data_IF_637191394975
#
_entry.id   IF_637191394975
#
_cell.length_a   1.000
_cell.length_b   1.000
_cell.length_c   1.000
_cell.angle_alpha   90.00
_cell.angle_beta   90.00
_cell.angle_gamma   90.00
#
_symmetry.space_group_name_H-M   'P 1'
#
loop_
_entity.id
_entity.type
_entity.pdbx_description
1 polymer ?
#
# COMPACT_ATOMS: atom_id res chain seq x y z
N UNK A 1 10.26 11.02 10.90
CA UNK A 1 10.63 10.01 11.95
C UNK A 1 9.95 8.78 12.33
N UNK A 2 8.70 9.04 11.70
CA UNK A 2 7.60 7.65 12.02
C UNK A 2 8.00 6.64 11.45
N UNK A 3 8.41 6.03 10.14
CA UNK A 3 9.01 5.08 9.49
C UNK A 3 10.20 4.24 10.40
N UNK A 4 10.98 5.29 10.63
CA UNK A 4 12.53 4.69 11.44
C UNK A 4 12.21 4.06 12.50
N UNK A 5 10.68 3.94 13.42
CA UNK A 5 10.52 3.63 14.66
C UNK A 5 9.67 2.17 14.11
N UNK A 6 8.65 2.02 12.83
CA UNK A 6 7.97 0.93 12.67
C UNK A 6 8.69 0.05 12.24
N UNK A 7 10.20 0.50 11.86
CA UNK A 7 10.60 -0.46 10.88
C UNK A 7 11.98 -1.41 11.96
N UNK A 8 12.29 -0.66 12.96
CA UNK A 8 12.97 -1.20 13.92
C UNK A 8 11.88 -2.21 14.85
N UNK A 9 10.54 -1.57 15.29
CA UNK A 9 9.86 -2.82 15.61
C UNK A 9 9.51 -3.71 15.43
N UNK A 10 8.90 -3.30 13.33
CA UNK A 10 8.61 -5.10 13.14
C UNK A 10 9.73 -5.96 12.86
N UNK A 11 10.82 -5.30 13.13
CA UNK A 11 12.42 -6.31 13.07
C UNK A 11 12.59 -7.10 14.26
N UNK A 12 12.79 -6.28 15.35
CA UNK A 12 12.88 -6.94 16.27
C UNK A 12 11.80 -8.12 16.41
N UNK A 13 10.36 -7.78 16.52
CA UNK A 13 9.24 -8.66 16.74
C UNK A 13 9.62 -10.33 15.38
N UNK A 14 10.03 -9.23 14.34
CA UNK A 14 10.09 -10.64 13.28
C UNK A 14 11.21 -11.33 13.58
N UNK A 15 12.77 -10.58 14.47
CA UNK A 15 13.70 -11.62 14.62
C UNK A 15 13.39 -12.64 16.06
N UNK A 16 12.27 -12.41 17.08
CA UNK A 16 12.11 -12.50 17.75
C UNK A 16 11.25 -14.18 17.16
N UNK A 17 9.97 -13.66 17.03
CA UNK A 17 9.14 -14.65 16.47
C UNK A 17 9.84 -15.99 15.59
N UNK A 18 10.73 -15.50 14.73
CA UNK A 18 11.53 -16.10 13.78
C UNK A 18 10.86 -16.39 12.25
N UNK A 19 11.18 -17.43 11.36
CA UNK A 19 10.67 -17.32 10.03
C UNK A 19 10.63 -16.34 9.06
N UNK A 20 11.75 -15.36 9.14
CA UNK A 20 12.09 -14.03 8.18
C UNK A 20 10.99 -14.72 6.36
N UNK A 21 11.16 -16.00 6.07
CA UNK A 21 10.64 -16.33 4.88
C UNK A 21 9.32 -16.37 5.06
N UNK A 22 8.45 -16.04 5.65
CA UNK A 22 6.95 -16.14 5.86
C UNK A 22 6.30 -14.74 5.77
N UNK A 23 7.15 -13.80 6.21
CA UNK A 23 6.76 -12.03 5.85
C UNK A 23 7.79 -11.56 3.98
N UNK A 24 6.46 -10.95 4.03
CA UNK A 24 6.89 -9.63 3.16
C UNK A 24 6.98 -8.34 3.14
N UNK A 25 8.57 -8.07 3.69
CA UNK A 25 9.11 -7.08 3.77
C UNK A 25 8.82 -5.79 2.67
N UNK A 26 7.78 -4.93 3.16
CA UNK A 26 7.70 -3.68 2.04
C UNK A 26 7.94 -1.97 2.87
N UNK A 27 8.67 -1.66 2.24
CA UNK A 27 9.79 -0.37 2.49
C UNK A 27 9.79 0.81 1.43
N UNK A 28 10.19 1.73 2.00
CA UNK A 28 10.31 3.05 1.46
C UNK A 28 11.79 3.85 0.92
N UNK A 29 12.32 3.91 0.12
CA UNK A 29 13.42 5.38 -0.03
C UNK A 29 12.76 6.63 -0.28
N UNK A 30 13.60 7.32 0.57
CA UNK A 30 13.12 9.17 -0.17
C UNK A 30 14.55 9.57 0.05
N UNK A 31 14.93 10.17 -1.04
CA UNK A 31 16.09 11.22 -1.15
C UNK A 31 15.26 12.85 -1.04
N UNK A 32 16.01 14.04 -0.39
CA UNK A 32 15.36 15.02 0.35
C UNK A 32 13.88 15.03 1.27
N UNK A 33 13.65 16.42 1.58
CA UNK A 33 12.51 16.74 2.79
C UNK A 33 12.42 15.88 4.02
N UNK A 34 11.29 16.00 4.56
CA UNK A 34 11.20 15.15 6.01
C UNK A 34 11.38 13.98 6.41
N UNK A 35 11.79 13.32 5.59
CA UNK A 35 12.35 11.72 5.71
C UNK A 35 13.69 11.09 4.68
N UNK A 36 14.51 12.38 4.23
CA UNK A 36 15.50 11.99 2.94
C UNK A 36 16.82 12.27 4.31
N UNK A 37 17.83 11.68 3.98
CA UNK A 37 19.47 12.08 4.67
C UNK A 37 19.94 13.18 4.01
N UNK A 38 20.45 13.50 4.64
CA UNK A 38 21.29 14.90 4.06
C UNK A 38 21.71 15.21 3.10
N UNK A 39 21.93 16.35 2.83
CA UNK A 39 22.75 16.94 1.15
C UNK A 39 23.79 15.82 0.72
N UNK A 40 23.32 15.48 -0.95
CA UNK A 40 24.59 14.26 -0.87
C UNK A 40 23.98 14.05 -2.02
N UNK A 41 24.74 13.14 -2.46
CA UNK A 41 24.79 12.19 -4.19
C UNK A 41 23.21 11.40 -4.18
N UNK A 42 22.34 11.19 -4.71
CA UNK A 42 21.23 11.09 -4.78
C UNK A 42 21.11 9.02 -4.37
N UNK A 43 22.13 8.50 -5.12
CA UNK A 43 22.34 7.24 -4.83
C UNK A 43 23.22 7.13 -3.59
N UNK A 44 24.27 7.80 -3.24
CA UNK A 44 24.61 7.68 -1.68
C UNK A 44 23.63 7.96 -0.78
N UNK A 45 22.79 8.89 -0.31
CA UNK A 45 21.97 8.78 0.52
C UNK A 45 21.04 7.54 0.47
N UNK A 46 20.33 7.07 -1.01
CA UNK A 46 19.71 6.12 -1.30
C UNK A 46 20.43 4.59 -0.61
N UNK A 47 21.66 4.27 -0.77
CA UNK A 47 22.59 2.92 -0.28
C UNK A 47 22.54 3.36 1.40
N UNK A 48 22.91 4.38 1.53
CA UNK A 48 22.57 4.64 3.43
C UNK A 48 21.67 4.31 4.02
N UNK A 49 20.07 4.66 3.37
CA UNK A 49 18.97 4.53 3.49
C UNK A 49 18.68 2.95 3.51
N UNK A 50 18.92 1.94 2.66
CA UNK A 50 18.94 0.60 2.13
C UNK A 50 19.69 0.00 3.61
N UNK A 51 20.85 0.63 4.25
CA UNK A 51 22.01 -0.19 4.98
C UNK A 51 20.80 -0.04 6.25
N UNK A 52 20.15 0.72 6.44
CA UNK A 52 19.95 1.43 7.51
C UNK A 52 18.68 0.35 8.18
N UNK A 53 17.60 0.01 6.66
CA UNK A 53 16.33 -0.73 6.50
C UNK A 53 16.85 -1.63 6.85
N UNK A 54 17.44 -2.35 6.19
CA UNK A 54 18.49 -3.88 6.74
C UNK A 54 18.91 -3.90 8.07
N UNK A 55 19.42 -3.08 8.29
CA UNK A 55 19.70 -3.56 10.11
C UNK A 55 18.20 -3.47 10.86
N UNK A 56 17.53 -2.29 10.62
CA UNK A 56 16.15 -2.22 11.15
C UNK A 56 15.52 -3.84 11.35
N UNK A 57 15.41 -3.90 10.28
CA UNK A 57 14.89 -4.99 9.79
C UNK A 57 15.45 -6.78 10.32
N UNK A 58 16.91 -6.64 10.69
CA UNK A 58 17.56 -8.06 11.06
C UNK A 58 17.39 -8.92 9.77
N UNK A 59 17.88 -8.34 8.95
CA UNK A 59 17.27 -8.88 7.51
C UNK A 59 18.46 -8.76 6.51
N UNK A 60 19.08 -9.53 5.82
CA UNK A 60 19.75 -9.51 4.46
C UNK A 60 19.68 -9.04 2.89
N UNK A 61 17.77 -8.69 3.01
CA UNK A 61 17.19 -8.29 2.15
C UNK A 61 15.45 -8.16 2.22
N UNK A 62 15.50 -7.22 1.21
CA UNK A 62 14.16 -6.60 1.41
C UNK A 62 13.00 -7.14 0.01
N UNK A 63 12.02 -7.34 0.40
CA UNK A 63 10.91 -7.82 -0.69
C UNK A 63 10.55 -6.46 -1.81
N UNK A 64 10.01 -5.64 -1.13
CA UNK A 64 9.64 -4.26 -1.81
C UNK A 64 10.39 -3.14 -0.97
N UNK A 65 11.16 -2.54 -2.44
CA UNK A 65 11.51 -0.74 -1.91
C UNK A 65 10.55 -0.15 -2.82
N UNK A 66 9.84 0.61 -2.48
CA UNK A 66 9.23 1.32 -3.00
C UNK A 66 9.81 3.34 -3.06
N UNK A 67 10.17 3.44 -3.98
CA UNK A 67 10.33 5.51 -4.15
C UNK A 67 9.14 5.46 -3.40
N UNK A 68 9.39 7.05 -1.91
CA UNK A 68 7.93 7.49 -1.63
C UNK A 68 8.09 8.56 -2.34
N UNK A 69 6.54 9.02 -2.54
CA UNK A 69 5.98 10.18 -3.03
C UNK A 69 6.39 10.60 -4.25
N UNK A 70 7.10 9.89 -5.12
CA UNK A 70 7.69 9.97 -6.31
C UNK A 70 8.51 11.05 -6.25
N UNK A 71 9.20 10.91 -5.40
CA UNK A 71 10.68 11.69 -4.82
C UNK A 71 11.79 11.41 -5.96
N UNK A 72 11.99 12.46 -7.03
CA UNK A 72 12.77 12.16 -7.98
C UNK A 72 13.14 10.08 -8.43
N UNK A 73 11.14 9.88 -8.73
CA UNK A 73 11.42 8.57 -9.41
C UNK A 73 12.95 8.12 -10.38
N UNK A 74 13.05 9.52 -11.71
CA UNK A 74 13.77 8.81 -12.30
C UNK A 74 15.30 9.11 -11.59
N UNK A 75 15.88 9.30 -10.80
CA UNK A 75 17.16 9.17 -10.21
C UNK A 75 17.23 8.14 -9.07
N UNK A 76 16.13 7.69 -8.65
CA UNK A 76 16.07 6.39 -7.01
C UNK A 76 15.26 5.35 -8.31
N UNK A 77 14.63 5.00 -9.08
CA UNK A 77 14.36 4.28 -9.74
C UNK A 77 15.48 3.17 -10.70
N UNK A 78 16.53 4.18 -11.31
CA UNK A 78 17.97 3.54 -11.73
C UNK A 78 18.65 2.35 -10.42
N UNK A 79 18.86 2.91 -9.44
CA UNK A 79 19.59 3.00 -7.96
C UNK A 79 18.83 1.53 -7.62
N UNK A 80 17.21 1.66 -7.67
CA UNK A 80 16.86 0.41 -7.06
C UNK A 80 16.71 -0.68 -8.10
N UNK A 81 16.79 -0.86 -9.24
CA UNK A 81 16.97 -1.49 -10.17
C UNK A 81 18.66 -2.39 -10.08
N UNK A 82 19.73 -1.66 -9.66
CA UNK A 82 20.94 -2.01 -9.26
C UNK A 82 20.77 -3.16 -8.25
N UNK A 83 20.26 -2.65 -6.94
CA UNK A 83 19.73 -3.31 -5.81
C UNK A 83 18.96 -4.42 -6.04
N UNK A 84 18.15 -4.58 -7.48
CA UNK A 84 17.54 -5.67 -7.52
C UNK A 84 17.95 -6.90 -7.89
N UNK A 85 18.78 -6.02 -8.91
CA UNK A 85 20.30 -6.83 -9.68
C UNK A 85 21.10 -7.52 -8.65
N UNK A 86 21.72 -7.09 -7.72
CA UNK A 86 22.72 -7.80 -6.38
C UNK A 86 21.69 -8.21 -5.58
N UNK A 87 20.00 -8.45 -5.95
CA UNK A 87 19.26 -9.52 -4.97
C UNK A 87 19.23 -9.03 -3.47
N UNK A 88 19.34 -7.91 -3.30
CA UNK A 88 19.28 -6.87 -2.15
C UNK A 88 17.71 -6.40 -1.35
N UNK A 89 16.96 -6.19 -3.01
CA UNK A 89 15.94 -5.80 -2.56
C UNK A 89 14.97 -7.24 -4.11
N UNK A 90 13.79 -8.01 -3.75
CA UNK A 90 13.60 -8.64 -4.70
C UNK A 90 12.43 -7.98 -5.84
N UNK A 91 11.80 -6.73 -5.38
CA UNK A 91 10.74 -5.81 -6.04
C UNK A 91 10.79 -4.50 -5.90
N UNK A 92 10.87 -3.66 -7.26
CA UNK A 92 10.87 -2.13 -7.54
C UNK A 92 9.21 -1.46 -7.28
N UNK A 93 8.91 -0.58 -6.92
CA UNK A 93 7.58 0.25 -7.10
C UNK A 93 8.08 1.82 -7.19
N UNK A 94 7.05 2.29 -6.77
CA UNK A 94 6.65 3.85 -6.60
C UNK A 94 5.34 4.10 -5.40
N UNK A 95 5.13 5.28 -4.55
CA UNK A 95 4.32 5.51 -4.18
C UNK A 95 3.42 7.21 -4.40
N UNK A 96 2.19 6.69 -4.14
CA UNK A 96 1.33 8.66 -4.31
C UNK A 96 0.29 8.17 -2.90
N UNK A 97 -0.44 9.20 -2.63
CA UNK A 97 -1.16 9.31 -1.48
C UNK A 97 -2.19 10.90 -1.68
N UNK A 98 -1.65 11.20 -3.12
CA UNK A 98 -1.92 12.61 -3.64
C UNK A 98 -2.59 12.34 -5.20
N UNK A 99 -4.04 12.39 -5.35
CA UNK A 99 -4.36 12.54 -7.11
C UNK A 99 -4.07 13.53 -7.95
N UNK A 100 -3.39 14.72 -7.31
CA UNK A 100 -2.41 15.72 -7.95
C UNK A 100 -1.20 15.09 -8.66
N UNK A 101 -0.78 13.81 -8.17
CA UNK A 101 0.53 13.24 -8.26
C UNK A 101 0.07 11.98 -9.57
N UNK A 102 -1.22 12.21 -9.59
CA UNK A 102 -1.84 10.62 -10.77
C UNK A 102 -1.28 10.84 -12.37
N UNK A 103 -1.31 12.37 -13.01
CA UNK A 103 -0.59 12.13 -13.80
C UNK A 103 0.93 11.94 -14.05
N UNK A 104 1.49 12.27 -13.19
CA UNK A 104 2.86 11.93 -12.93
C UNK A 104 3.47 10.63 -12.71
N UNK A 105 1.97 10.05 -11.88
CA UNK A 105 2.68 8.32 -11.84
C UNK A 105 2.52 7.70 -13.12
N UNK A 106 1.05 7.99 -14.03
CA UNK A 106 0.46 7.15 -15.13
C UNK A 106 1.70 7.49 -16.61
N UNK A 107 2.28 8.68 -16.02
CA UNK A 107 3.60 8.88 -17.22
C UNK A 107 4.76 8.30 -17.04
N UNK A 108 4.66 8.07 -15.30
CA UNK A 108 5.86 7.32 -15.48
C UNK A 108 5.79 5.50 -15.51
N UNK A 109 4.46 5.35 -14.97
CA UNK A 109 3.98 3.88 -15.67
C UNK A 109 4.08 3.32 -17.07
N UNK A 110 3.93 4.70 -17.86
CA UNK A 110 4.06 4.68 -19.75
C UNK A 110 4.98 4.53 -19.82
N UNK A 111 6.33 4.78 -19.16
CA UNK A 111 7.64 5.36 -19.49
C UNK A 111 8.87 3.91 -19.44
N UNK A 112 8.43 3.83 -17.94
CA UNK A 112 9.17 2.80 -17.50
C UNK A 112 8.19 1.35 -16.66
N UNK A 113 9.26 0.11 -16.90
CA UNK A 113 8.63 -0.85 -15.98
C UNK A 113 9.23 -1.14 -14.24
N UNK A 114 8.55 -0.99 -13.21
CA UNK A 114 9.07 -1.39 -12.39
C UNK A 114 7.77 -2.59 -11.79
N UNK A 115 8.19 -2.70 -10.52
CA UNK A 115 6.92 -4.53 -10.38
C UNK A 115 5.50 -4.17 -9.58
N UNK A 116 5.62 -2.57 -8.45
CA UNK A 116 4.38 -2.26 -7.65
C UNK A 116 4.52 -0.57 -7.56
N UNK A 117 2.73 -0.51 -7.52
CA UNK A 117 2.02 0.79 -7.73
C UNK A 117 1.58 0.75 -6.40
N UNK A 118 2.18 1.87 -5.66
CA UNK A 118 1.42 1.91 -3.90
C UNK A 118 0.24 3.58 -3.82
N UNK A 119 -0.71 3.41 -4.12
CA UNK A 119 -2.01 4.37 -4.02
C UNK A 119 -3.06 4.20 -2.94
N UNK A 120 -3.49 5.48 -2.97
CA UNK A 120 -4.84 5.79 -1.88
C UNK A 120 -5.71 5.13 -2.81
N UNK A 121 -6.64 4.37 -2.22
CA UNK A 121 -8.18 4.05 -2.77
C UNK A 121 -9.32 3.75 -1.16
N UNK A 122 -10.25 4.37 -1.43
CA UNK A 122 -11.47 4.23 -0.08
C UNK A 122 -12.36 4.44 -0.50
N UNK A 123 -13.68 3.64 0.03
CA UNK A 123 -14.60 4.03 -0.28
C UNK A 123 -15.43 5.69 -0.71
N UNK A 124 -14.85 6.54 0.03
CA UNK A 124 -15.21 7.93 -0.35
C UNK A 124 -13.76 8.58 -0.81
N UNK A 125 -12.83 7.94 -1.60
CA UNK A 125 -11.84 8.46 -2.27
C UNK A 125 -11.80 7.41 -3.80
N UNK A 126 -12.63 7.54 -4.74
CA UNK A 126 -12.26 6.57 -5.89
C UNK A 126 -11.68 7.15 -7.14
N UNK A 127 -10.73 7.97 -7.19
CA UNK A 127 -9.91 8.73 -8.37
C UNK A 127 -9.22 7.93 -8.46
N UNK A 128 -8.32 7.14 -7.98
CA UNK A 128 -7.39 6.13 -8.61
C UNK A 128 -8.54 4.89 -9.50
N UNK A 129 -9.49 4.80 -9.77
CA UNK A 129 -10.28 3.90 -10.41
C UNK A 129 -10.61 4.56 -11.42
N UNK A 130 -10.86 6.11 -11.94
CA UNK A 130 -10.69 6.48 -13.03
C UNK A 130 -9.69 5.86 -13.94
N UNK A 131 -8.40 5.91 -13.94
CA UNK A 131 -7.32 5.87 -14.31
C UNK A 131 -6.14 4.90 -14.29
N UNK A 132 -5.80 4.77 -13.44
CA UNK A 132 -4.61 4.74 -12.48
C UNK A 132 -4.83 3.44 -12.65
N UNK A 133 -5.57 2.61 -11.79
CA UNK A 133 -6.11 1.43 -11.31
C UNK A 133 -5.99 0.51 -13.07
N UNK A 134 -7.00 0.72 -13.74
CA UNK A 134 -7.17 0.29 -14.90
C UNK A 134 -5.91 0.42 -15.89
N UNK A 135 -5.06 1.12 -15.84
CA UNK A 135 -3.85 1.27 -16.41
C UNK A 135 -2.34 0.16 -15.73
N UNK A 136 -2.99 0.00 -14.58
CA UNK A 136 -2.04 -0.67 -13.43
C UNK A 136 -2.40 -2.21 -14.04
N UNK A 137 -3.65 -2.61 -14.39
CA UNK A 137 -4.28 -3.71 -14.57
C UNK A 137 -3.55 -4.09 -15.88
N UNK A 138 -3.78 -3.23 -16.95
CA UNK A 138 -3.51 -3.38 -18.19
C UNK A 138 -1.91 -3.74 -18.44
N UNK A 139 -0.95 -2.82 -17.49
CA UNK A 139 0.74 -3.23 -17.78
C UNK A 139 1.06 -3.96 -16.62
N UNK A 140 0.49 -4.85 -15.64
CA UNK A 140 0.80 -5.64 -15.07
C UNK A 140 1.17 -5.48 -13.55
N UNK A 141 1.08 -4.32 -13.26
CA UNK A 141 1.61 -3.81 -12.17
C UNK A 141 1.03 -4.29 -10.99
N UNK A 142 1.59 -4.62 -9.79
CA UNK A 142 1.19 -5.17 -8.44
C UNK A 142 0.56 -3.52 -7.88
N UNK A 143 -0.33 -3.72 -7.56
CA UNK A 143 -1.37 -2.60 -6.60
C UNK A 143 -1.14 -3.07 -5.02
N UNK A 144 -0.60 -1.87 -4.47
CA UNK A 144 -0.53 -1.97 -3.28
C UNK A 144 -1.77 -0.92 -2.79
N UNK A 145 -2.65 -0.69 -1.67
CA UNK A 145 -4.04 -0.09 -1.44
C UNK A 145 -3.54 0.60 -0.08
N UNK A 146 -3.33 2.22 0.14
CA UNK A 146 -2.68 2.99 1.26
C UNK A 146 -4.21 3.71 1.16
N UNK A 147 -4.58 3.82 2.39
CA UNK A 147 -5.44 4.72 3.56
C UNK A 147 -6.94 4.51 2.56
N UNK A 148 -6.89 2.91 3.25
CA UNK A 148 -8.29 2.36 2.60
C UNK A 148 -9.65 2.48 3.37
N UNK A 149 -9.58 3.27 4.91
CA UNK A 149 -10.24 3.75 5.18
C UNK A 149 -10.62 5.32 5.55
N UNK A 150 -9.65 6.12 4.04
CA UNK A 150 -10.43 7.38 3.83
C UNK A 150 -9.78 8.45 5.26
N UNK A 151 -8.75 7.78 6.07
CA UNK A 151 -8.22 8.67 7.37
C UNK A 151 -9.61 7.96 8.48
N UNK A 152 -10.87 7.68 8.16
CA UNK A 152 -11.31 7.59 9.31
C UNK A 152 -12.99 8.07 8.79
N UNK A 153 -13.13 8.62 8.02
CA UNK A 153 -13.92 9.28 7.42
C UNK A 153 -15.31 8.71 7.25
N UNK A 154 -15.10 7.33 6.36
CA UNK A 154 -16.75 6.27 5.83
C UNK A 154 -16.53 6.09 7.34
N UNK A 155 -16.10 5.62 8.45
CA UNK A 155 -16.58 5.02 9.73
C UNK A 155 -17.26 6.42 10.41
N UNK A 156 -17.16 8.01 9.89
CA UNK A 156 -18.15 8.52 10.33
C UNK A 156 -19.65 8.66 9.70
N UNK A 157 -19.54 8.44 8.55
CA UNK A 157 -20.88 8.21 7.94
C UNK A 157 -21.63 6.92 7.80
N UNK A 158 -21.02 5.64 8.62
CA UNK A 158 -21.79 5.05 9.26
C UNK A 158 -21.61 4.53 10.67
N UNK A 159 -21.45 5.57 11.38
CA UNK A 159 -22.12 5.36 12.70
C UNK A 159 -23.52 5.34 13.26
N UNK A 160 -23.13 4.14 13.98
CA UNK A 160 -24.74 3.87 14.57
C UNK A 160 -25.61 3.34 13.33
N UNK A 161 -25.02 3.03 12.04
CA UNK A 161 -26.10 2.42 10.89
C UNK A 161 -25.76 0.60 10.90
N UNK A 162 -26.69 -0.09 11.05
CA UNK A 162 -26.53 -1.69 10.71
C UNK A 162 -25.82 -1.85 9.42
N UNK A 163 -25.42 -3.01 9.60
CA UNK A 163 -24.60 -3.70 8.21
C UNK A 163 -25.88 -4.10 7.11
N UNK A 164 -25.84 -3.31 5.91
CA UNK A 164 -26.59 -3.92 4.91
C UNK A 164 -26.97 -5.62 4.98
N UNK A 165 -27.81 -5.62 3.74
CA UNK A 165 -28.32 -7.40 4.32
C UNK A 165 -27.44 -8.21 3.35
N UNK A 166 -26.89 -7.50 2.30
CA UNK A 166 -25.75 -8.34 1.71
C UNK A 166 -24.38 -8.23 2.40
N UNK A 167 -24.42 -7.67 3.10
CA UNK A 167 -22.85 -7.69 3.77
C UNK A 167 -22.66 -9.27 4.02
N UNK A 168 -23.44 -10.03 4.61
CA UNK A 168 -24.00 -11.59 4.62
C UNK A 168 -22.96 -12.13 3.71
N UNK A 169 -23.48 -12.02 2.18
CA UNK A 169 -22.96 -12.92 1.28
C UNK A 169 -22.14 -12.33 0.72
N UNK A 170 -20.44 -11.34 1.38
CA UNK A 170 -19.39 -11.29 1.36
C UNK A 170 -18.85 -11.66 2.59
N UNK A 171 -19.20 -12.27 3.19
CA UNK A 171 -18.99 -13.08 4.90
C UNK A 171 -18.31 -11.80 5.73
N UNK A 172 -19.24 -10.31 5.43
CA UNK A 172 -19.02 -9.39 6.55
C UNK A 172 -19.91 -9.01 7.89
N UNK A 173 -18.96 -9.11 8.89
CA UNK A 173 -19.54 -8.74 10.19
C UNK A 173 -18.81 -7.44 10.95
N UNK A 174 -18.45 -6.43 9.89
CA UNK A 174 -18.15 -5.49 10.29
C UNK A 174 -17.76 -4.36 9.29
N UNK A 175 -18.00 -2.95 9.27
CA UNK A 175 -18.01 -1.89 8.42
C UNK A 175 -16.99 -2.09 7.71
N UNK A 176 -15.74 -2.28 8.76
CA UNK A 176 -14.25 -2.30 8.08
C UNK A 176 -13.96 -3.28 7.25
N UNK A 177 -14.34 -4.38 7.65
CA UNK A 177 -14.76 -5.67 6.79
C UNK A 177 -15.17 -5.24 5.24
N UNK A 178 -16.59 -4.80 5.26
CA UNK A 178 -16.80 -4.03 4.02
C UNK A 178 -15.92 -3.52 2.73
N UNK A 179 -15.34 -2.02 4.06
CA UNK A 179 -14.16 -1.37 3.14
C UNK A 179 -13.29 -1.58 2.62
N UNK A 180 -12.95 -2.80 3.40
CA UNK A 180 -11.81 -3.39 3.01
C UNK A 180 -11.44 -4.38 1.74
N UNK A 181 -13.14 -5.12 1.74
CA UNK A 181 -13.65 -6.15 0.60
C UNK A 181 -14.05 -5.25 -0.39
N UNK A 182 -15.12 -4.49 -0.70
CA UNK A 182 -14.90 -3.05 -1.60
C UNK A 182 -13.84 -2.84 -2.36
N UNK A 183 -12.54 -2.24 -1.86
CA UNK A 183 -11.56 -2.15 -2.59
C UNK A 183 -10.84 -3.93 -3.03
N UNK A 184 -10.71 -4.77 -1.85
CA UNK A 184 -9.94 -6.13 -2.53
C UNK A 184 -10.86 -6.74 -4.10
N UNK A 185 -11.96 -6.48 -3.73
CA UNK A 185 -12.85 -7.13 -5.00
C UNK A 185 -12.59 -6.13 -6.67
N UNK A 186 -11.78 -4.76 -6.39
CA UNK A 186 -11.15 -4.22 -7.39
C UNK A 186 -9.78 -5.90 -8.20
N UNK A 187 -10.63 -5.95 -9.34
CA UNK A 187 -9.17 -6.58 -10.36
C UNK A 187 -7.78 -6.32 -10.53
N UNK A 188 -7.54 -5.31 -10.28
CA UNK A 188 -6.29 -4.45 -10.23
C UNK A 188 -5.49 -4.29 -8.95
N UNK A 189 -6.30 -4.88 -7.70
CA UNK A 189 -5.85 -4.50 -6.41
C UNK A 189 -5.03 -6.18 -6.17
N UNK A 190 -3.95 -5.54 -5.75
CA UNK A 190 -3.20 -6.98 -5.05
C UNK A 190 -3.18 -7.20 -3.79
N UNK A 191 -3.58 -6.06 -2.66
CA UNK A 191 -3.13 -5.64 -1.40
C UNK A 191 -3.55 -4.87 -0.95
N UNK A 192 -4.32 -4.41 0.25
CA UNK A 192 -4.78 -3.53 0.87
C UNK A 192 -3.63 -3.39 2.24
N UNK A 193 -3.78 -2.26 2.95
CA UNK A 193 -1.97 -2.19 4.07
C UNK A 193 -2.91 -1.07 4.73
N UNK A 194 -4.18 -1.49 5.61
CA UNK A 194 -4.80 -0.66 6.22
C UNK A 194 -4.07 -0.59 7.66
N UNK A 195 -3.60 0.33 8.52
CA UNK A 195 -2.85 0.53 9.67
C UNK A 195 -3.54 0.38 10.90
N UNK A 196 -3.42 -0.30 12.21
CA UNK A 196 -4.01 0.24 13.36
C UNK A 196 -2.85 -0.16 14.12
N UNK A 197 -3.35 0.22 15.48
CA UNK A 197 -2.55 0.17 17.13
C UNK A 197 -3.52 -1.03 18.01
N UNK A 198 -4.88 -1.61 17.09
CA UNK A 198 -5.27 -2.31 18.02
C UNK A 198 -5.71 -3.81 17.47
N UNK A 199 -5.47 -4.46 18.37
CA UNK A 199 -5.60 -6.15 17.84
C UNK A 199 -6.84 -6.42 17.56
N UNK A 200 -7.71 -6.19 18.46
CA UNK A 200 -9.09 -6.46 18.07
C UNK A 200 -9.48 -5.96 16.62
N UNK A 201 -8.62 -4.51 15.98
CA UNK A 201 -8.99 -4.01 14.19
C UNK A 201 -8.13 -4.63 13.66
N UNK A 202 -6.77 -5.42 14.09
CA UNK A 202 -5.87 -6.55 12.95
C UNK A 202 -6.79 -7.65 12.86
N UNK A 203 -7.07 -8.12 13.77
CA UNK A 203 -8.35 -9.22 13.53
C UNK A 203 -9.59 -9.18 12.33
N UNK A 204 -9.94 -7.65 12.53
CA UNK A 204 -10.79 -7.31 11.64
C UNK A 204 -10.39 -7.43 10.61
N UNK A 205 -9.54 -6.79 9.83
CA UNK A 205 -8.91 -6.09 8.98
C UNK A 205 -8.47 -7.63 8.25
N UNK A 206 -7.28 -8.33 8.90
CA UNK A 206 -6.99 -9.98 8.17
C UNK A 206 -8.30 -11.17 7.98
N UNK A 207 -9.21 -10.86 8.72
CA UNK A 207 -11.06 -11.36 8.38
C UNK A 207 -11.46 -10.98 7.08
N UNK A 208 -10.94 -9.96 6.92
CA UNK A 208 -11.25 -9.24 5.16
C UNK A 208 -10.42 -10.09 4.00
N UNK A 209 -9.44 -10.40 4.18
CA UNK A 209 -9.19 -11.79 3.70
C UNK A 209 -9.48 -12.65 3.24
N UNK A 210 -10.77 -12.87 3.93
CA UNK A 210 -10.84 -14.34 4.06
C UNK A 210 -12.41 -14.04 3.26
N UNK A 211 -12.89 -15.52 2.94
CA UNK A 211 -14.31 -15.25 2.09
C UNK A 211 -14.51 -14.39 0.93
N UNK A 212 -15.58 -14.78 0.86
CA UNK A 212 -15.91 -14.40 -0.62
C UNK A 212 -15.89 -12.42 -0.81
N UNK A 213 -15.59 -12.04 -1.93
CA UNK A 213 -14.95 -10.45 -2.17
C UNK A 213 -16.65 -10.33 -3.79
N UNK A 214 -16.95 -8.64 -3.08
CA UNK A 214 -17.81 -8.47 -4.08
C UNK A 214 -17.66 -8.38 -5.53
N UNK A 215 -18.21 -8.75 -6.20
CA UNK A 215 -18.46 -8.75 -7.63
C UNK A 215 -18.33 -6.86 -8.17
N UNK A 216 -18.40 -6.63 -9.47
CA UNK A 216 -18.28 -5.47 -10.04
C UNK A 216 -20.00 -4.89 -9.59
N UNK A 217 -20.99 -5.64 -9.89
CA UNK A 217 -22.42 -5.32 -9.58
C UNK A 217 -22.63 -4.57 -8.06
N UNK A 218 -21.90 -5.86 -7.46
CA UNK A 218 -21.96 -5.61 -5.77
C UNK A 218 -21.43 -4.42 -5.10
N UNK A 219 -19.83 -4.34 -5.54
CA UNK A 219 -18.76 -3.00 -5.79
C UNK A 219 -19.70 -1.69 -5.85
N UNK A 220 -20.80 -1.52 -6.80
CA UNK A 220 -21.33 -0.41 -7.42
C UNK A 220 -22.34 -0.08 -6.77
N UNK A 221 -23.13 -1.27 -6.07
CA UNK A 221 -24.10 -1.16 -5.35
C UNK A 221 -23.53 -0.31 -4.14
N UNK A 222 -22.19 -1.25 -3.18
CA UNK A 222 -21.73 -0.29 -2.34
C UNK A 222 -21.44 0.89 -2.44
N UNK A 223 -21.18 1.40 -3.60
CA UNK A 223 -20.51 2.90 -3.83
C UNK A 223 -21.75 3.42 -4.08
N UNK A 224 -22.99 2.89 -4.28
CA UNK A 224 -24.48 3.95 -4.35
C UNK A 224 -25.12 4.22 -2.74
N UNK A 225 -25.10 2.39 -2.29
CA UNK A 225 -25.54 2.95 -0.95
C UNK A 225 -24.98 3.83 -0.47
N UNK A 226 -23.52 3.39 -0.09
CA UNK A 226 -22.95 4.54 0.93
C UNK A 226 -22.93 6.02 0.32
N UNK A 227 -22.59 6.25 -1.09
CA UNK A 227 -23.20 7.97 -0.90
C UNK A 227 -24.36 8.19 -0.76
N UNK A 228 -25.43 7.52 -0.83
CA UNK A 228 -27.19 7.73 -0.08
C UNK A 228 -26.85 7.94 1.73
N UNK A 229 -26.41 7.43 2.06
CA UNK A 229 -25.95 7.85 3.45
C UNK A 229 -25.91 9.09 3.81
#
# INVERSE_FOLDING_TARGET
>A
MLFRSAESVAGDLMHEIGNRDKYFIATKVSVGGRGGGGGGPVAEVANQSLAHSLERFHTDHIDLMQVWNLSQPDALLPVLDEWKAAKKIRYTGVTTSSDQQYGALEALMNARKFDFVQIDLAIDNRNAQERVLPLALDKGFAVLVNLPFGRGRPFQKVAGKPLPGWAADIDCTDWSQVFLKYILGNPAVTCVIPGTEKVEFLRLNIGAAQGRLPDAALRKRIEQEFDAL
#
